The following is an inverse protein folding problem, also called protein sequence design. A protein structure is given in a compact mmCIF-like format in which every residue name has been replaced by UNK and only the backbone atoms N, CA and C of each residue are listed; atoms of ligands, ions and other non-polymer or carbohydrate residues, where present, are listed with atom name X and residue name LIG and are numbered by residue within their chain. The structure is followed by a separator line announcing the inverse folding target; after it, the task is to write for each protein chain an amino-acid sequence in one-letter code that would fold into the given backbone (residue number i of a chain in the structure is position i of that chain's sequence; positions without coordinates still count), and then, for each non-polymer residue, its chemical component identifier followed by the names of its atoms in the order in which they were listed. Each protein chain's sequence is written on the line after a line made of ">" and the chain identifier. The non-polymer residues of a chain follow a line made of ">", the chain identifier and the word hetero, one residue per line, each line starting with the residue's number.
data_IF_285425561989
#
_entry.id   IF_285425561989
#
_cell.length_a   1.000
_cell.length_b   1.000
_cell.length_c   1.000
_cell.angle_alpha   90.00
_cell.angle_beta   90.00
_cell.angle_gamma   90.00
#
_symmetry.space_group_name_H-M   'P 1'
#
loop_
_entity.id
_entity.type
_entity.pdbx_description
1 polymer ?
#
# COMPACT_ATOMS: atom_id res chain seq x y z
N UNK A 1 20.63 19.98 39.86
CA UNK A 1 20.99 21.61 38.81
C UNK A 1 19.60 21.35 37.67
N UNK A 2 18.43 22.42 38.39
CA UNK A 2 17.38 22.95 37.94
C UNK A 2 17.82 23.83 36.64
N UNK A 3 17.19 23.55 35.13
CA UNK A 3 17.49 24.21 34.11
C UNK A 3 15.68 24.47 33.79
N UNK A 4 15.52 26.14 33.52
CA UNK A 4 14.32 26.59 33.48
C UNK A 4 14.27 26.81 31.79
N UNK A 5 13.12 26.30 31.13
CA UNK A 5 12.54 26.26 29.59
C UNK A 5 11.74 27.82 29.57
N UNK A 6 12.22 28.11 28.86
CA UNK A 6 11.38 29.30 28.50
C UNK A 6 10.71 29.30 27.52
N UNK A 7 8.94 29.83 27.83
CA UNK A 7 8.04 30.00 26.19
C UNK A 7 8.06 30.95 25.77
N UNK A 8 8.15 31.08 24.54
CA UNK A 8 8.43 32.21 23.72
C UNK A 8 7.16 31.94 22.78
N UNK A 9 5.70 32.70 23.12
CA UNK A 9 4.92 32.68 22.50
C UNK A 9 4.71 33.61 20.94
N UNK A 10 4.52 33.63 19.97
CA UNK A 10 4.60 34.46 18.61
C UNK A 10 3.05 33.90 17.87
N UNK A 11 2.42 35.30 18.69
CA UNK A 11 1.24 35.79 17.75
C UNK A 11 1.11 35.92 16.29
N UNK A 12 1.18 35.50 15.54
CA UNK A 12 0.76 35.63 14.08
C UNK A 12 -1.02 36.37 13.69
N UNK A 13 -0.76 37.34 13.44
CA UNK A 13 -2.20 37.77 13.15
C UNK A 13 -2.01 38.06 11.49
N UNK A 14 -3.43 37.40 10.30
CA UNK A 14 -3.48 37.41 9.41
C UNK A 14 -4.63 38.44 9.34
N UNK A 15 -4.76 39.77 8.69
CA UNK A 15 -5.53 40.46 8.03
C UNK A 15 -5.67 40.26 6.54
N UNK A 16 -7.16 39.92 6.77
CA UNK A 16 -8.15 39.47 5.37
C UNK A 16 -8.32 40.88 5.09
N UNK A 17 -7.93 41.06 3.48
CA UNK A 17 -8.92 42.38 3.03
C UNK A 17 -9.41 41.63 1.87
N UNK A 18 -10.96 42.08 1.78
CA UNK A 18 -11.80 41.88 1.00
C UNK A 18 -11.65 43.49 -0.07
N UNK A 19 -11.28 43.10 -1.17
CA UNK A 19 -11.60 44.19 -2.34
C UNK A 19 -12.91 43.72 -2.71
N UNK A 20 -14.25 44.58 -2.80
CA UNK A 20 -14.87 44.31 -3.91
C UNK A 20 -15.14 45.55 -4.99
N UNK A 21 -15.44 45.56 -6.37
CA UNK A 21 -15.97 46.42 -7.77
C UNK A 21 -16.52 44.97 -8.33
N UNK A 22 -18.05 45.60 -8.34
CA UNK A 22 -18.62 46.79 -8.88
C UNK A 22 -18.44 46.80 -10.86
N UNK A 23 -19.53 46.98 -11.03
CA UNK A 23 -20.43 47.81 -12.26
C UNK A 23 -20.32 47.47 -13.80
N UNK A 24 -20.66 47.09 -14.55
CA UNK A 24 -22.41 48.01 -15.04
C UNK A 24 -22.71 47.00 -16.18
N UNK A 25 -23.87 47.26 -16.31
CA UNK A 25 -25.05 46.98 -17.06
C UNK A 25 -24.72 47.21 -18.49
N UNK A 26 -25.26 46.91 -20.03
CA UNK A 26 -26.16 47.15 -20.53
C UNK A 26 -26.28 46.36 -21.79
N UNK A 27 -27.70 46.00 -22.44
CA UNK A 27 -28.54 45.73 -23.45
C UNK A 27 -28.32 44.58 -23.97
N UNK A 28 -29.74 43.84 -23.72
CA UNK A 28 -30.20 42.82 -24.65
C UNK A 28 -30.69 44.28 -25.99
N UNK A 29 -31.91 42.99 -27.16
CA UNK A 29 -32.17 41.64 -27.59
C UNK A 29 -31.38 41.34 -28.73
N UNK A 30 -31.51 39.70 -29.19
CA UNK A 30 -32.70 39.44 -30.72
C UNK A 30 -32.37 37.85 -30.37
N UNK A 31 -33.67 37.51 -30.87
CA UNK A 31 -34.36 35.94 -30.93
C UNK A 31 -33.50 34.91 -31.17
N UNK A 32 -33.21 34.02 -30.97
CA UNK A 32 -32.69 32.84 -31.64
C UNK A 32 -32.94 31.23 -30.82
N UNK A 33 -34.01 30.70 -31.36
CA UNK A 33 -34.30 29.01 -31.26
C UNK A 33 -33.42 28.34 -30.10
N UNK A 34 -34.61 28.10 -29.35
CA UNK A 34 -34.69 27.11 -27.79
C UNK A 34 -34.36 25.46 -28.80
N UNK A 35 -33.40 25.13 -28.70
CA UNK A 35 -33.20 23.96 -29.20
C UNK A 35 -33.00 23.17 -27.75
N UNK A 36 -33.81 22.19 -27.08
CA UNK A 36 -33.95 21.96 -26.22
C UNK A 36 -33.01 20.48 -25.60
N UNK A 37 -31.80 20.28 -25.58
CA UNK A 37 -30.96 19.21 -25.75
C UNK A 37 -31.24 18.70 -23.80
N UNK A 38 -31.91 17.64 -24.24
CA UNK A 38 -31.83 17.10 -22.95
C UNK A 38 -31.05 15.95 -22.52
N UNK A 39 -29.98 16.56 -21.64
CA UNK A 39 -28.90 15.67 -21.16
C UNK A 39 -29.74 14.85 -20.48
N UNK A 40 -29.87 13.79 -20.31
CA UNK A 40 -29.84 11.97 -20.01
C UNK A 40 -28.36 12.08 -18.77
N UNK A 41 -29.14 12.09 -17.41
CA UNK A 41 -27.83 11.59 -16.36
C UNK A 41 -27.30 10.41 -17.06
N UNK A 42 -25.67 10.93 -16.48
CA UNK A 42 -24.77 10.08 -17.11
C UNK A 42 -24.73 9.21 -15.32
N UNK A 43 -24.98 8.25 -15.27
CA UNK A 43 -24.84 7.54 -14.04
C UNK A 43 -23.46 6.83 -14.25
N UNK A 44 -22.71 7.61 -13.37
CA UNK A 44 -21.33 6.96 -12.82
C UNK A 44 -21.54 5.89 -12.59
N UNK A 45 -21.29 4.79 -13.37
CA UNK A 45 -21.23 3.34 -12.59
C UNK A 45 -19.78 3.35 -11.83
N UNK A 46 -19.86 3.72 -10.16
CA UNK A 46 -19.07 3.16 -9.95
C UNK A 46 -18.08 1.64 -10.05
N UNK A 47 -17.60 1.54 -10.84
CA UNK A 47 -16.70 0.34 -11.29
C UNK A 47 -15.94 0.06 -10.28
N UNK A 48 -16.20 -0.96 -9.25
CA UNK A 48 -15.33 -1.58 -8.14
C UNK A 48 -14.45 -2.47 -8.63
N UNK A 49 -13.34 -2.24 -9.41
CA UNK A 49 -12.82 -3.22 -9.90
C UNK A 49 -11.81 -3.83 -8.91
N UNK A 50 -12.85 -5.20 -8.72
CA UNK A 50 -11.89 -5.92 -8.19
C UNK A 50 -10.40 -6.29 -9.00
N UNK A 51 -9.70 -6.37 -7.89
CA UNK A 51 -8.18 -7.38 -8.39
C UNK A 51 -8.65 -8.88 -9.04
N UNK A 52 -8.31 -8.63 -10.37
CA UNK A 52 -8.18 -9.58 -11.21
C UNK A 52 -7.81 -11.33 -10.51
N UNK A 53 -8.45 -12.28 -10.36
CA UNK A 53 -7.59 -13.62 -10.09
C UNK A 53 -6.27 -14.43 -11.17
N UNK A 54 -5.54 -14.46 -10.50
CA UNK A 54 -4.26 -14.61 -11.49
C UNK A 54 -3.05 -15.29 -10.65
N UNK A 55 -2.76 -16.63 -10.80
CA UNK A 55 -1.50 -17.04 -10.03
C UNK A 55 -0.02 -16.69 -10.76
N UNK A 56 -0.06 -16.03 -11.64
CA UNK A 56 1.20 -14.86 -12.09
C UNK A 56 0.68 -13.66 -11.63
N UNK A 57 1.50 -13.42 -10.61
CA UNK A 57 1.58 -12.20 -9.55
C UNK A 57 2.91 -11.31 -9.70
N UNK A 58 2.62 -9.60 -9.89
CA UNK A 58 3.52 -8.73 -9.70
C UNK A 58 3.72 -8.08 -8.50
N UNK A 59 4.23 -8.24 -7.85
CA UNK A 59 4.03 -7.29 -6.25
C UNK A 59 4.87 -5.85 -6.27
N UNK A 60 4.71 -4.75 -6.05
CA UNK A 60 6.26 -3.88 -5.74
C UNK A 60 6.32 -3.43 -4.00
N UNK A 61 7.30 -2.91 -3.93
CA UNK A 61 7.41 -2.28 -2.67
C UNK A 61 8.59 -1.08 -2.88
N UNK A 62 8.45 0.31 -2.36
CA UNK A 62 9.36 1.27 -2.53
C UNK A 62 9.94 1.85 -0.85
N UNK A 63 10.28 2.86 -1.49
CA UNK A 63 11.20 3.59 0.01
C UNK A 63 10.35 4.37 1.09
N UNK A 64 8.91 4.42 0.66
CA UNK A 64 7.72 4.76 1.62
C UNK A 64 7.37 3.74 2.39
N UNK A 65 8.06 2.43 2.10
CA UNK A 65 7.16 1.26 3.19
C UNK A 65 6.10 1.15 3.05
N UNK A 66 5.83 0.98 1.28
CA UNK A 66 4.14 0.69 0.78
C UNK A 66 4.75 -0.36 -0.13
N UNK A 67 3.22 -1.58 0.07
CA UNK A 67 3.09 -1.77 -1.53
C UNK A 67 2.30 -1.28 -2.35
N UNK A 68 2.71 -1.39 -3.09
CA UNK A 68 1.52 -1.51 -4.84
C UNK A 68 -0.05 -1.81 -4.53
N UNK A 69 0.48 -3.02 -4.24
CA UNK A 69 -1.02 -3.72 -3.58
C UNK A 69 -1.51 -3.82 -2.38
N UNK A 70 -2.19 -4.39 -1.69
CA UNK A 70 -2.94 -4.72 -0.73
C UNK A 70 -3.73 -5.63 -1.03
N UNK A 71 -4.42 -6.22 -1.81
CA UNK A 71 -4.80 -7.47 -1.96
C UNK A 71 -4.41 -8.06 -3.23
N UNK A 72 -4.53 -9.50 -3.41
CA UNK A 72 -4.41 -10.47 -4.31
C UNK A 72 -5.04 -11.62 -4.38
N UNK A 73 -5.36 -12.08 -5.64
CA UNK A 73 -6.25 -12.95 -5.38
C UNK A 73 -5.70 -14.47 -6.20
N UNK A 74 -5.88 -15.26 -6.03
CA UNK A 74 -4.70 -16.47 -6.70
C UNK A 74 -6.34 -17.48 -6.48
N UNK A 75 -5.96 -18.63 -7.24
CA UNK A 75 -6.66 -20.39 -7.92
C UNK A 75 -6.11 -21.63 -6.51
N UNK A 76 -7.03 -21.52 -6.02
CA UNK A 76 -6.32 -22.66 -5.25
C UNK A 76 -5.70 -23.92 -5.63
N UNK A 77 -4.78 -24.55 -5.14
CA UNK A 77 -4.25 -25.53 -5.61
C UNK A 77 -3.41 -25.34 -7.02
N UNK A 78 -3.06 -24.88 -7.50
CA UNK A 78 -2.16 -24.24 -9.05
C UNK A 78 -1.26 -23.43 -8.47
N UNK A 79 0.02 -23.83 -9.21
CA UNK A 79 1.35 -22.98 -8.75
C UNK A 79 0.53 -21.27 -8.86
N UNK A 80 1.62 -20.77 -8.18
CA UNK A 80 1.59 -19.78 -8.01
C UNK A 80 2.87 -18.69 -8.48
N UNK A 81 3.16 -18.37 -9.18
CA UNK A 81 4.36 -17.28 -9.70
C UNK A 81 4.49 -15.97 -8.82
N UNK A 82 5.32 -15.70 -8.18
CA UNK A 82 5.39 -13.97 -7.73
C UNK A 82 6.58 -13.33 -7.94
N UNK A 83 6.63 -12.32 -8.79
CA UNK A 83 7.30 -11.55 -8.60
C UNK A 83 7.44 -10.34 -8.04
N UNK A 84 8.01 -9.91 -7.09
CA UNK A 84 8.60 -8.97 -6.12
C UNK A 84 9.79 -8.14 -6.42
N UNK A 85 9.23 -6.89 -6.52
CA UNK A 85 9.73 -5.84 -6.93
C UNK A 85 10.27 -4.54 -5.71
N UNK A 86 11.72 -4.18 -5.75
CA UNK A 86 11.80 -3.08 -5.18
C UNK A 86 12.00 -1.89 -5.74
N UNK A 87 10.85 -1.19 -6.19
CA UNK A 87 10.72 0.04 -6.80
C UNK A 87 11.52 1.54 -6.53
N UNK A 88 12.18 1.58 -5.20
CA UNK A 88 13.12 2.55 -4.39
C UNK A 88 14.67 2.37 -5.32
N UNK A 89 15.31 2.74 -4.36
CA UNK A 89 16.81 3.10 -4.58
C UNK A 89 17.48 2.84 -3.15
N UNK A 90 17.21 2.93 -2.28
CA UNK A 90 17.57 2.56 -1.07
C UNK A 90 18.05 1.30 -0.36
N UNK A 91 19.06 1.57 0.11
CA UNK A 91 20.10 0.31 0.28
C UNK A 91 19.36 -1.21 0.88
N UNK A 92 19.33 -2.16 1.16
CA UNK A 92 18.92 -3.24 1.36
C UNK A 92 18.95 -3.12 2.98
N UNK A 93 20.04 -2.35 3.38
CA UNK A 93 20.17 -2.63 4.87
C UNK A 93 19.65 -1.46 5.71
N UNK A 94 19.31 -0.57 4.57
CA UNK A 94 18.00 0.72 5.17
C UNK A 94 17.17 0.33 5.40
N UNK A 95 16.53 0.16 3.93
CA UNK A 95 15.40 0.05 3.69
C UNK A 95 14.66 -1.31 2.31
N UNK A 96 15.42 -2.24 3.14
CA UNK A 96 15.19 -3.67 2.39
C UNK A 96 13.52 -4.43 2.88
N UNK A 97 13.17 -4.72 1.53
CA UNK A 97 11.78 -5.55 1.88
C UNK A 97 11.83 -6.93 0.93
N UNK A 98 10.77 -7.59 1.75
CA UNK A 98 10.19 -9.25 1.57
C UNK A 98 8.93 -8.93 1.24
N UNK A 99 8.64 -10.02 0.58
CA UNK A 99 7.39 -10.81 0.79
C UNK A 99 7.09 -11.99 1.66
N UNK A 100 6.45 -12.18 2.82
CA UNK A 100 5.96 -13.29 3.48
C UNK A 100 4.87 -13.46 3.67
N UNK A 101 4.66 -14.81 3.05
CA UNK A 101 2.93 -15.40 3.02
C UNK A 101 2.66 -16.06 4.62
N UNK A 102 1.64 -16.09 5.35
CA UNK A 102 1.60 -16.85 6.80
C UNK A 102 0.87 -17.24 6.71
N UNK A 103 0.53 -18.12 7.11
CA UNK A 103 -0.43 -19.11 7.50
C UNK A 103 -1.46 -18.33 8.17
N UNK A 104 -3.30 -18.53 7.87
CA UNK A 104 -4.11 -18.32 9.00
C UNK A 104 -3.90 -18.54 10.22
N UNK A 105 -4.06 -17.44 10.81
CA UNK A 105 -4.06 -17.41 12.75
C UNK A 105 -2.97 -17.19 13.20
N UNK A 106 -1.63 -16.92 12.25
CA UNK A 106 -0.81 -16.37 13.20
C UNK A 106 -0.32 -14.85 13.61
N UNK A 107 -0.42 -14.68 14.43
CA UNK A 107 -0.09 -13.48 15.49
C UNK A 107 1.08 -12.87 14.41
N UNK A 108 1.18 -11.78 13.70
CA UNK A 108 1.62 -10.87 13.49
C UNK A 108 2.50 -9.77 13.77
N UNK A 109 2.25 -9.26 15.12
CA UNK A 109 3.16 -8.82 15.83
C UNK A 109 4.34 -9.73 16.57
N UNK A 110 3.53 -10.68 17.55
CA UNK A 110 4.60 -11.83 17.71
C UNK A 110 5.47 -12.46 16.28
N UNK A 111 5.25 -12.72 15.46
CA UNK A 111 5.78 -12.82 14.21
C UNK A 111 6.51 -11.87 13.86
N UNK A 112 6.75 -10.31 13.22
CA UNK A 112 7.40 -9.16 13.67
C UNK A 112 8.18 -8.82 14.69
N UNK A 113 8.27 -9.15 15.98
CA UNK A 113 8.90 -9.35 17.19
C UNK A 113 10.16 -10.16 16.87
N UNK A 114 10.11 -11.32 16.53
CA UNK A 114 10.70 -12.12 16.09
C UNK A 114 11.85 -12.25 15.16
N UNK A 115 11.29 -11.66 14.42
CA UNK A 115 11.80 -11.21 12.83
C UNK A 115 12.73 -10.26 12.95
N UNK A 116 12.54 -9.98 13.83
CA UNK A 116 13.97 -8.19 14.04
C UNK A 116 15.04 -8.82 14.41
N UNK A 117 15.24 -9.97 15.00
CA UNK A 117 16.28 -10.65 15.65
C UNK A 117 17.01 -11.21 14.32
N UNK A 118 16.31 -11.66 13.39
CA UNK A 118 16.38 -12.66 12.23
C UNK A 118 16.83 -12.31 11.02
N UNK A 119 17.96 -11.16 11.24
CA UNK A 119 18.51 -10.71 10.09
C UNK A 119 19.42 -11.50 9.20
N UNK A 120 20.25 -12.68 10.10
CA UNK A 120 20.83 -13.51 9.05
C UNK A 120 19.95 -14.52 8.29
N UNK A 121 18.80 -14.18 8.45
CA UNK A 121 17.71 -15.12 7.90
C UNK A 121 16.49 -14.15 7.02
N UNK A 122 17.44 -12.78 5.99
CA UNK A 122 16.38 -12.13 5.64
C UNK A 122 15.02 -12.02 6.54
N UNK A 123 15.40 -11.72 7.75
CA UNK A 123 14.32 -11.95 8.80
C UNK A 123 13.33 -12.33 8.80
N UNK A 124 13.38 -13.70 8.38
CA UNK A 124 12.68 -14.82 8.75
C UNK A 124 12.70 -15.53 9.80
N UNK A 125 12.27 -15.56 10.77
CA UNK A 125 12.32 -16.19 12.25
C UNK A 125 12.29 -17.60 12.15
N UNK A 126 13.84 -18.31 12.13
CA UNK A 126 13.74 -20.06 11.89
C UNK A 126 12.59 -20.49 12.94
N UNK A 127 12.06 -20.24 14.37
CA UNK A 127 11.52 -20.30 15.22
C UNK A 127 9.68 -20.43 15.21
N UNK A 128 9.75 -19.87 13.82
CA UNK A 128 8.43 -19.54 13.64
C UNK A 128 8.42 -20.05 11.95
N UNK A 129 9.48 -20.90 11.16
CA UNK A 129 9.27 -21.49 10.01
C UNK A 129 7.74 -22.07 9.67
N UNK A 130 7.31 -23.06 10.64
CA UNK A 130 6.55 -23.44 10.60
C UNK A 130 5.15 -22.46 10.53
N UNK A 131 4.75 -20.78 10.97
CA UNK A 131 4.15 -20.66 10.46
C UNK A 131 3.95 -19.62 8.94
N UNK A 132 5.41 -19.69 8.31
CA UNK A 132 5.10 -19.23 7.04
C UNK A 132 4.80 -20.44 5.97
N UNK A 133 4.26 -19.65 4.80
CA UNK A 133 4.18 -20.31 3.96
C UNK A 133 4.95 -20.23 2.90
N UNK A 134 5.75 -19.01 2.21
CA UNK A 134 6.40 -18.79 1.41
C UNK A 134 7.35 -17.81 1.52
N UNK A 135 8.08 -17.27 1.17
CA UNK A 135 9.04 -15.92 1.24
C UNK A 135 10.03 -16.03 0.09
N UNK A 136 10.03 -14.01 -0.33
CA UNK A 136 11.51 -14.22 -0.86
C UNK A 136 12.29 -13.75 -0.72
N UNK A 137 13.47 -13.57 -0.77
CA UNK A 137 14.80 -13.24 -0.28
C UNK A 137 14.23 -11.24 0.59
N UNK A 138 15.19 -10.84 0.81
CA UNK A 138 15.52 -9.61 1.37
C UNK A 138 16.10 -8.67 0.14
N UNK A 139 15.07 -7.50 -0.42
CA UNK A 139 15.66 -7.38 -1.93
C UNK A 139 15.84 -5.24 -1.26
N UNK A 140 17.18 -5.09 -2.17
CA UNK A 140 17.00 -3.79 -1.88
C UNK A 140 15.97 -2.67 -3.25
N UNK A 141 16.41 -1.54 -3.49
CA UNK A 141 16.46 -1.09 -4.39
C UNK A 141 16.86 -0.83 -5.47
N UNK A 142 16.11 -1.03 -6.52
CA UNK A 142 16.42 -1.71 -7.81
C UNK A 142 16.22 -3.04 -7.77
N UNK A 143 16.04 -3.88 -6.93
CA UNK A 143 16.54 -5.29 -7.12
C UNK A 143 14.95 -6.33 -7.19
N UNK A 144 14.86 -7.53 -7.61
CA UNK A 144 13.70 -8.43 -7.44
C UNK A 144 14.19 -9.68 -7.44
N UNK A 145 13.06 -10.40 -7.12
CA UNK A 145 13.06 -11.92 -6.74
C UNK A 145 12.13 -12.46 -7.27
N UNK A 146 12.22 -13.54 -7.48
CA UNK A 146 10.91 -14.49 -8.00
C UNK A 146 10.40 -15.96 -7.33
N UNK A 147 9.71 -15.91 -6.85
CA UNK A 147 9.15 -17.22 -5.89
C UNK A 147 8.26 -18.07 -6.72
N UNK A 148 8.29 -19.48 -6.53
CA UNK A 148 7.11 -20.02 -7.09
C UNK A 148 6.54 -21.20 -5.67
N UNK A 149 5.21 -21.01 -5.27
CA UNK A 149 4.70 -22.04 -3.95
C UNK A 149 2.67 -22.38 -4.63
N UNK A 150 2.50 -22.92 -3.80
CA UNK A 150 1.04 -23.55 -3.91
C UNK A 150 0.70 -23.85 -2.33
N UNK A 151 -0.58 -22.84 -2.21
CA UNK A 151 -1.83 -23.14 -1.24
C UNK A 151 -2.82 -23.84 -1.98
N UNK A 152 -3.50 -24.53 -1.51
CA UNK A 152 -4.08 -25.99 -1.81
C UNK A 152 -5.98 -25.52 -1.08
N UNK A 153 -5.25 -24.93 0.44
CA UNK A 153 -6.56 -24.38 1.06
C UNK A 153 -7.32 -22.79 0.57
N UNK A 154 -8.25 -23.18 0.13
CA UNK A 154 -9.05 -21.60 0.42
C UNK A 154 -9.46 -21.08 1.56
N UNK A 155 -8.92 -19.50 1.26
CA UNK A 155 -9.06 -18.86 2.19
C UNK A 155 -8.11 -17.69 2.29
N UNK A 156 -8.35 -16.92 3.75
CA UNK A 156 -7.39 -15.06 3.43
C UNK A 156 -6.40 -15.54 4.13
N UNK A 157 -4.97 -15.28 3.44
CA UNK A 157 -3.76 -15.48 4.39
C UNK A 157 -3.20 -14.24 4.39
N UNK A 158 -2.71 -13.42 5.09
CA UNK A 158 -1.98 -12.47 5.61
C UNK A 158 -0.24 -12.63 4.60
N UNK A 159 -0.31 -11.94 3.77
CA UNK A 159 1.41 -11.10 3.91
C UNK A 159 2.33 -9.81 4.49
N UNK A 160 2.91 -9.84 4.70
CA UNK A 160 4.18 -9.16 5.42
C UNK A 160 4.98 -8.69 4.75
N UNK A 161 5.65 -7.25 5.01
CA UNK A 161 7.20 -6.96 4.53
C UNK A 161 7.65 -7.21 6.58
N UNK A 162 8.86 -8.18 6.57
CA UNK A 162 9.04 -8.93 7.87
C UNK A 162 10.30 -7.89 8.34
N UNK A 163 10.84 -7.03 7.29
CA UNK A 163 11.96 -6.10 7.91
C UNK A 163 11.46 -5.17 8.88
N UNK A 164 12.43 -4.81 9.85
CA UNK A 164 12.30 -4.36 11.38
C UNK A 164 11.75 -3.10 10.86
N UNK A 165 10.64 -2.66 11.30
CA UNK A 165 9.36 -1.67 11.39
C UNK A 165 8.77 -1.71 10.40
N UNK A 166 8.10 -2.43 9.00
CA UNK A 166 7.66 -2.41 7.99
C UNK A 166 6.53 -2.97 7.93
N UNK A 167 6.60 -3.91 8.47
CA UNK A 167 5.20 -4.62 8.99
C UNK A 167 3.54 -4.05 9.58
N UNK A 168 3.67 -2.91 9.58
CA UNK A 168 2.91 -2.05 10.28
C UNK A 168 1.72 -1.70 8.99
N UNK A 169 3.03 -1.13 8.21
CA UNK A 169 2.43 -0.35 6.91
C UNK A 169 2.37 -1.35 5.42
N UNK A 170 3.83 -2.30 5.64
CA UNK A 170 3.80 -2.98 4.43
C UNK A 170 2.87 -4.06 4.74
N UNK A 171 1.50 -4.77 4.69
CA UNK A 171 0.83 -5.70 4.97
C UNK A 171 -0.11 -5.51 3.62
N UNK A 172 -0.39 -6.84 3.61
CA UNK A 172 -2.12 -7.17 2.98
C UNK A 172 -2.27 -8.47 2.65
N UNK A 173 -3.75 -8.84 1.92
CA UNK A 173 -4.44 -10.01 1.94
C UNK A 173 -4.23 -11.01 0.53
N UNK A 174 -3.48 -12.17 0.93
CA UNK A 174 -3.34 -13.05 -0.52
C UNK A 174 -5.10 -13.97 -0.35
N UNK A 175 -6.28 -13.82 -1.12
CA UNK A 175 -7.51 -14.53 -0.77
C UNK A 175 -7.17 -15.82 -2.05
N UNK A 176 -7.01 -16.98 -1.45
CA UNK A 176 -7.24 -18.28 -2.20
C UNK A 176 -8.48 -18.38 -2.53
N UNK A 177 -9.22 -18.64 -3.67
CA UNK A 177 -10.58 -19.06 -4.02
C UNK A 177 -10.40 -20.41 -5.00
#
# INVERSE_FOLDING_TARGET
>A
MKRSIRTSALLFAFVFTLSSCGGNADKSPAAGSVQETTAEPVQEESSTVQPETSNSLTLEGNDQMQYNKTELRVKAGQPITLVFKHTGKMEKTAMGHNFVVLKPGTDLNAFAQKAMTAKDNDYIPKSESASVIAHTKLIGGGESDTIEFTITEKGTYDYICSFPGHFSMMKGKLIVE
#
